data_IF_865867231159
#
_entry.id   IF_865867231159
#
_cell.length_a   1.000
_cell.length_b   1.000
_cell.length_c   1.000
_cell.angle_alpha   90.00
_cell.angle_beta   90.00
_cell.angle_gamma   90.00
#
_symmetry.space_group_name_H-M   'P 1'
#
loop_
_entity.id
_entity.type
_entity.pdbx_description
1 polymer ?
#
# COMPACT_ATOMS: atom_id res chain seq x y z
N UNK A 1 2.03 23.87 5.71
CA UNK A 1 2.08 22.35 6.26
C UNK A 1 2.10 21.25 5.02
N UNK A 2 3.56 20.74 4.86
CA UNK A 2 3.52 19.90 3.87
C UNK A 2 3.27 18.43 4.16
N UNK A 3 2.53 17.64 3.94
CA UNK A 3 2.34 16.14 4.29
C UNK A 3 2.94 15.49 3.13
N UNK A 4 3.74 15.12 3.84
CA UNK A 4 4.80 14.07 2.52
C UNK A 4 3.73 12.85 2.81
N UNK A 5 3.79 11.97 1.34
CA UNK A 5 3.32 10.47 1.71
C UNK A 5 4.01 9.14 1.46
N UNK A 6 4.50 8.18 2.05
CA UNK A 6 4.82 6.95 2.00
C UNK A 6 4.15 6.42 1.00
N UNK A 7 5.02 5.80 -0.70
CA UNK A 7 4.20 5.81 -1.50
C UNK A 7 5.17 4.24 -1.24
N UNK A 8 3.57 3.31 -1.30
CA UNK A 8 3.96 1.81 -1.95
C UNK A 8 4.90 1.06 -2.53
N UNK A 9 5.01 1.90 -3.52
CA UNK A 9 6.25 1.67 -4.73
C UNK A 9 7.97 1.48 -4.14
N UNK A 10 7.86 2.20 -2.80
CA UNK A 10 9.57 1.76 -2.13
C UNK A 10 9.40 0.30 -1.59
N UNK A 11 8.82 -0.90 -2.05
CA UNK A 11 8.94 -2.12 -1.61
C UNK A 11 9.35 -3.31 -2.64
N UNK A 12 9.67 -2.63 -3.80
CA UNK A 12 9.89 -3.68 -5.22
C UNK A 12 10.93 -3.08 -5.66
N UNK A 13 11.97 -3.09 -5.33
CA UNK A 13 13.59 -2.49 -5.93
C UNK A 13 14.50 -3.88 -6.04
N UNK A 14 13.81 -4.85 -7.34
CA UNK A 14 14.35 -5.49 -8.01
C UNK A 14 15.69 -4.63 -8.84
N UNK A 15 17.23 -4.90 -7.88
CA UNK A 15 18.17 -4.52 -8.83
C UNK A 15 18.38 -5.69 -10.22
N UNK A 16 18.04 -5.81 -11.47
CA UNK A 16 18.84 -7.17 -12.58
C UNK A 16 19.95 -5.92 -13.22
N UNK A 17 21.07 -6.70 -13.01
CA UNK A 17 22.48 -6.22 -13.63
C UNK A 17 21.85 -7.13 -15.44
N UNK A 18 22.27 -5.85 -16.26
CA UNK A 18 22.08 -6.45 -17.56
C UNK A 18 23.43 -7.27 -18.22
N UNK A 19 23.23 -8.59 -17.98
CA UNK A 19 23.59 -9.86 -18.54
C UNK A 19 23.49 -9.90 -20.10
N UNK A 20 24.55 -9.33 -21.33
CA UNK A 20 24.40 -9.19 -22.82
C UNK A 20 24.58 -11.19 -22.88
N UNK A 21 23.58 -11.18 -24.07
CA UNK A 21 24.01 -12.01 -25.23
C UNK A 21 22.71 -12.02 -26.09
N UNK A 22 23.67 -12.10 -27.95
CA UNK A 22 22.61 -12.33 -28.96
C UNK A 22 22.94 -13.63 -29.15
N UNK A 23 21.70 -14.47 -30.27
CA UNK A 23 21.85 -14.48 -31.53
C UNK A 23 20.30 -15.00 -31.83
N UNK A 24 20.20 -14.76 -33.14
CA UNK A 24 19.47 -15.73 -34.16
C UNK A 24 17.73 -15.94 -33.96
N UNK A 25 16.87 -15.48 -34.50
CA UNK A 25 15.29 -15.79 -35.45
C UNK A 25 15.77 -17.45 -36.01
N UNK A 26 14.52 -17.57 -37.01
CA UNK A 26 13.13 -18.40 -36.73
C UNK A 26 13.31 -19.36 -37.64
N UNK A 27 12.11 -20.51 -36.71
CA UNK A 27 11.15 -21.54 -38.32
C UNK A 27 9.95 -21.65 -37.86
N UNK A 28 9.05 -22.00 -38.62
CA UNK A 28 7.95 -22.88 -38.89
C UNK A 28 6.84 -22.98 -38.12
N UNK A 29 5.89 -22.63 -39.53
CA UNK A 29 4.34 -23.09 -38.67
C UNK A 29 3.90 -24.13 -38.83
N UNK A 30 2.51 -24.50 -38.59
CA UNK A 30 1.37 -25.37 -39.01
C UNK A 30 0.40 -25.51 -37.99
N UNK A 31 -0.81 -25.82 -38.79
CA UNK A 31 -2.13 -25.32 -38.53
C UNK A 31 -3.07 -26.54 -37.79
N UNK A 32 -4.03 -26.13 -37.04
CA UNK A 32 -4.53 -27.69 -36.68
C UNK A 32 -4.95 -28.59 -35.98
N UNK A 33 -5.65 -28.36 -34.65
CA UNK A 33 -7.07 -29.46 -33.90
C UNK A 33 -7.54 -28.44 -33.30
N UNK A 34 -9.10 -28.21 -33.25
CA UNK A 34 -9.63 -27.67 -32.15
C UNK A 34 -10.27 -28.55 -31.06
N UNK A 35 -9.95 -29.40 -30.22
CA UNK A 35 -10.39 -30.01 -29.02
C UNK A 35 -9.97 -29.57 -27.70
N UNK A 36 -11.51 -29.11 -27.13
CA UNK A 36 -10.83 -28.45 -25.47
C UNK A 36 -9.52 -28.47 -24.64
N UNK A 37 -8.90 -27.40 -24.57
CA UNK A 37 -7.72 -27.44 -23.71
C UNK A 37 -8.00 -27.06 -22.33
N UNK A 38 -6.91 -27.19 -21.53
CA UNK A 38 -6.96 -26.93 -20.14
C UNK A 38 -6.74 -25.01 -19.96
N UNK A 39 -6.73 -24.68 -20.83
CA UNK A 39 -5.79 -23.36 -21.04
C UNK A 39 -7.08 -22.44 -20.28
N UNK A 40 -8.73 -22.85 -20.38
CA UNK A 40 -9.87 -22.02 -19.95
C UNK A 40 -9.70 -22.05 -18.63
N UNK A 41 -9.58 -22.85 -17.67
CA UNK A 41 -9.12 -22.69 -16.77
C UNK A 41 -7.92 -22.13 -15.98
N UNK A 42 -6.81 -21.93 -16.74
CA UNK A 42 -5.72 -20.97 -16.27
C UNK A 42 -6.39 -19.57 -16.68
N UNK A 43 -7.01 -19.15 -17.82
CA UNK A 43 -7.33 -18.11 -17.89
C UNK A 43 -8.25 -17.47 -16.93
N UNK A 44 -9.02 -18.30 -16.19
CA UNK A 44 -9.94 -17.80 -15.11
C UNK A 44 -9.23 -17.42 -13.80
N UNK A 45 -8.10 -18.53 -13.43
CA UNK A 45 -7.17 -17.91 -12.25
C UNK A 45 -6.07 -16.61 -12.70
N UNK A 46 -5.79 -16.44 -14.12
CA UNK A 46 -5.19 -15.30 -14.48
C UNK A 46 -5.84 -14.20 -14.20
N UNK A 47 -7.26 -14.26 -14.18
CA UNK A 47 -7.97 -12.88 -13.79
C UNK A 47 -8.05 -13.04 -12.47
N UNK A 48 -7.77 -13.96 -11.38
CA UNK A 48 -8.25 -13.39 -9.61
C UNK A 48 -6.66 -13.36 -9.45
N UNK A 49 -5.55 -13.09 -9.88
CA UNK A 49 -3.93 -12.78 -9.62
C UNK A 49 -3.60 -13.52 -8.63
N UNK A 50 -2.52 -13.74 -8.77
CA UNK A 50 -1.70 -13.91 -7.48
C UNK A 50 -1.32 -13.26 -6.30
N UNK A 51 -2.08 -14.12 -5.45
CA UNK A 51 -2.09 -13.34 -3.95
C UNK A 51 -0.27 -13.23 -4.00
N UNK A 52 -0.07 -11.70 -3.87
CA UNK A 52 1.32 -11.27 -3.55
C UNK A 52 1.80 -12.10 -2.41
N UNK A 53 2.66 -13.66 -2.54
CA UNK A 53 3.27 -14.46 -1.73
C UNK A 53 3.67 -13.57 -0.28
N UNK A 54 3.41 -14.26 0.68
CA UNK A 54 3.77 -13.48 2.31
C UNK A 54 5.81 -13.37 1.80
N UNK A 55 6.36 -12.11 1.74
CA UNK A 55 7.76 -12.10 1.71
C UNK A 55 8.57 -13.23 2.68
N UNK A 56 8.74 -14.28 1.86
CA UNK A 56 9.66 -15.22 2.26
C UNK A 56 10.70 -14.58 3.17
N UNK A 57 10.84 -15.31 4.33
CA UNK A 57 11.73 -14.18 5.49
C UNK A 57 13.09 -14.45 4.47
N UNK A 58 13.75 -13.53 3.97
CA UNK A 58 15.33 -13.95 3.73
C UNK A 58 16.26 -14.73 4.25
N UNK A 59 16.49 -15.87 3.82
CA UNK A 59 16.88 -16.99 4.38
C UNK A 59 17.92 -16.51 5.43
N UNK A 60 17.29 -17.15 6.41
CA UNK A 60 18.03 -16.52 7.37
C UNK A 60 19.96 -16.36 7.66
N UNK A 61 20.51 -15.23 6.93
CA UNK A 61 21.76 -15.11 6.83
C UNK A 61 21.95 -14.34 8.08
N UNK A 62 22.81 -14.94 9.41
CA UNK A 62 23.05 -14.40 10.01
C UNK A 62 24.04 -13.71 9.99
N UNK A 63 24.78 -12.63 9.96
CA UNK A 63 26.00 -11.95 9.91
C UNK A 63 25.98 -11.66 11.66
N UNK A 64 26.70 -12.13 12.54
CA UNK A 64 26.73 -12.02 14.01
C UNK A 64 27.76 -10.72 14.11
N UNK A 65 27.46 -9.68 14.65
CA UNK A 65 28.42 -8.74 14.81
C UNK A 65 28.96 -7.41 13.69
N UNK A 66 27.37 -7.03 12.93
CA UNK A 66 27.31 -5.75 12.51
C UNK A 66 26.47 -5.38 12.87
N UNK A 67 26.23 -3.95 13.15
CA UNK A 67 25.68 -2.69 13.55
C UNK A 67 25.00 -2.39 12.30
N UNK A 68 23.59 -1.62 12.60
CA UNK A 68 22.91 -1.05 11.34
C UNK A 68 22.49 0.76 12.08
N UNK A 69 23.13 1.14 11.57
CA UNK A 69 22.60 2.61 12.04
C UNK A 69 21.01 3.15 10.73
N UNK A 70 19.80 3.09 11.30
CA UNK A 70 18.80 3.54 10.89
C UNK A 70 18.28 5.31 11.50
N UNK A 71 18.42 6.07 10.36
CA UNK A 71 17.49 7.47 10.43
C UNK A 71 16.18 7.48 10.21
N UNK A 72 15.37 7.59 11.43
CA UNK A 72 13.75 7.87 11.19
C UNK A 72 12.87 6.50 11.93
N UNK A 73 12.17 7.07 13.34
CA UNK A 73 11.54 6.15 13.86
C UNK A 73 10.21 6.06 13.27
N UNK A 74 9.69 6.29 11.92
CA UNK A 74 8.64 6.12 11.44
C UNK A 74 8.37 4.74 11.13
N UNK A 75 7.15 3.92 10.99
CA UNK A 75 6.76 2.69 10.56
C UNK A 75 8.09 1.84 9.51
N UNK A 76 8.46 2.56 8.26
CA UNK A 76 9.83 2.05 7.50
C UNK A 76 10.76 1.78 8.39
N UNK A 77 10.96 2.74 8.89
CA UNK A 77 12.47 2.76 10.00
C UNK A 77 12.66 1.31 11.17
N UNK A 78 11.14 1.41 11.41
CA UNK A 78 10.76 0.50 12.77
C UNK A 78 10.63 -1.04 12.49
N UNK A 79 9.93 -0.88 11.32
CA UNK A 79 10.37 -2.40 10.29
C UNK A 79 11.34 -2.61 10.12
N UNK A 80 12.20 -2.07 9.55
CA UNK A 80 13.65 -2.07 9.00
C UNK A 80 14.13 -2.74 10.08
N UNK A 81 13.94 -2.18 11.53
CA UNK A 81 14.82 -2.49 12.61
C UNK A 81 14.60 -3.62 13.08
N UNK A 82 13.18 -3.89 13.14
CA UNK A 82 12.51 -5.29 13.90
C UNK A 82 13.12 -6.39 12.73
N UNK A 83 12.95 -6.20 11.63
CA UNK A 83 13.51 -7.60 10.81
C UNK A 83 14.77 -7.91 10.54
N UNK A 84 15.75 -6.80 11.07
CA UNK A 84 17.56 -6.54 11.24
C UNK A 84 17.67 -7.26 12.47
N UNK A 85 16.86 -7.13 13.35
CA UNK A 85 17.10 -7.41 14.94
C UNK A 85 16.74 -9.02 15.00
N UNK A 86 15.63 -9.57 14.36
CA UNK A 86 15.41 -10.81 14.40
C UNK A 86 16.56 -11.68 13.57
N UNK A 87 17.14 -10.78 11.97
CA UNK A 87 18.19 -11.72 11.58
C UNK A 87 19.63 -11.67 12.59
N UNK A 88 19.64 -11.23 13.61
CA UNK A 88 20.34 -11.52 14.50
C UNK A 88 21.54 -10.03 14.30
N UNK A 89 21.24 -9.15 13.66
CA UNK A 89 21.87 -7.49 13.31
C UNK A 89 21.56 -6.94 14.25
N UNK A 90 22.34 -6.08 14.44
CA UNK A 90 22.09 -4.95 15.94
C UNK A 90 22.03 -3.50 14.99
N UNK A 91 20.54 -2.99 15.05
CA UNK A 91 19.62 -1.97 14.51
C UNK A 91 19.88 -0.72 15.58
N UNK A 92 20.30 0.48 15.04
CA UNK A 92 20.32 1.58 16.09
C UNK A 92 19.26 1.98 15.20
N UNK A 93 18.54 2.67 15.79
CA UNK A 93 17.36 3.56 15.05
C UNK A 93 17.52 4.74 15.70
N UNK A 94 17.37 6.22 15.25
CA UNK A 94 17.76 7.37 15.76
C UNK A 94 16.31 8.03 15.07
N UNK A 95 15.56 8.59 15.71
CA UNK A 95 14.45 9.76 15.42
C UNK A 95 14.76 10.71 16.27
N UNK A 96 14.23 11.59 14.89
CA UNK A 96 14.30 13.13 15.01
C UNK A 96 13.80 13.76 16.08
N UNK A 97 12.38 13.39 16.59
CA UNK A 97 11.68 14.37 17.50
C UNK A 97 11.62 13.26 18.70
N UNK A 98 11.08 13.74 19.48
CA UNK A 98 10.46 13.10 21.06
C UNK A 98 9.57 11.85 21.14
N UNK A 99 9.15 11.76 19.48
CA UNK A 99 7.83 11.24 19.18
C UNK A 99 8.38 10.27 18.10
N UNK A 100 7.96 8.80 17.96
CA UNK A 100 7.66 7.93 17.27
C UNK A 100 6.33 7.79 15.77
N UNK A 101 6.49 7.24 15.12
CA UNK A 101 6.01 6.82 14.26
C UNK A 101 5.68 7.56 12.63
N UNK A 102 6.57 8.77 13.01
CA UNK A 102 6.62 10.02 11.91
C UNK A 102 5.25 10.28 11.39
N UNK A 103 4.48 10.18 10.28
CA UNK A 103 3.33 10.67 9.60
C UNK A 103 2.14 10.03 10.79
N UNK A 104 2.34 8.76 11.05
CA UNK A 104 1.18 8.08 12.39
C UNK A 104 1.26 8.70 13.71
N UNK A 105 2.74 9.80 13.75
CA UNK A 105 2.57 10.21 15.04
C UNK A 105 1.38 10.86 15.90
N UNK A 106 1.41 10.85 17.28
CA UNK A 106 0.46 11.61 18.01
C UNK A 106 1.10 11.90 19.10
N UNK A 107 0.00 12.92 19.36
CA UNK A 107 0.46 13.92 20.93
C UNK A 107 -0.31 13.84 21.67
N UNK A 108 -0.56 13.84 22.99
CA UNK A 108 -1.45 14.46 24.44
C UNK A 108 -1.62 15.72 24.35
N UNK A 109 -2.53 16.46 24.46
CA UNK A 109 -2.64 17.83 25.22
C UNK A 109 -2.45 17.91 26.25
N UNK A 110 -2.75 19.27 26.94
CA UNK A 110 -2.56 19.60 28.24
C UNK A 110 -3.91 18.53 29.32
N UNK A 111 -5.24 18.37 28.19
CA UNK A 111 -6.40 17.51 29.13
C UNK A 111 -6.28 16.40 28.90
N UNK A 112 -5.40 15.76 27.99
CA UNK A 112 -4.50 14.22 27.68
C UNK A 112 -4.86 13.83 26.64
N UNK A 113 -6.22 14.49 25.91
CA UNK A 113 -6.79 14.32 24.59
C UNK A 113 -5.71 14.12 23.40
N UNK A 114 -6.24 13.25 22.55
CA UNK A 114 -4.93 12.32 21.74
C UNK A 114 -5.28 13.65 20.53
N UNK A 115 -4.54 14.28 19.83
CA UNK A 115 -4.13 14.77 18.50
C UNK A 115 -3.36 13.80 17.77
N UNK A 116 -3.63 13.42 16.30
CA UNK A 116 -2.61 12.60 15.32
C UNK A 116 -2.19 13.38 14.21
N UNK A 117 -1.24 13.04 13.86
CA UNK A 117 -0.82 13.39 12.74
C UNK A 117 -2.28 13.77 11.25
N UNK A 118 -2.65 12.81 11.30
CA UNK A 118 -3.56 12.11 10.34
C UNK A 118 -4.57 11.23 10.67
N UNK A 119 -5.90 11.35 9.81
CA UNK A 119 -6.61 9.92 9.93
C UNK A 119 -5.99 8.77 8.90
N UNK A 120 -5.81 7.53 10.00
CA UNK A 120 -5.52 6.34 9.19
C UNK A 120 -6.25 5.23 9.27
N UNK A 121 -6.43 4.42 8.06
CA UNK A 121 -7.40 3.51 8.10
C UNK A 121 -6.10 2.09 7.55
N UNK A 122 -6.50 1.39 8.06
CA UNK A 122 -5.82 0.04 7.45
C UNK A 122 -6.66 -1.24 7.16
N UNK A 123 -6.36 -1.50 5.77
CA UNK A 123 -7.11 -2.39 4.82
C UNK A 123 -6.76 -3.77 4.75
N UNK A 124 -7.56 -4.76 4.48
CA UNK A 124 -7.36 -6.18 4.28
C UNK A 124 -6.54 -6.31 3.44
N UNK A 125 -5.74 -6.01 2.13
CA UNK A 125 -5.40 -6.09 1.20
C UNK A 125 -4.04 -5.46 1.57
N UNK A 126 -3.52 -5.09 2.97
CA UNK A 126 -2.35 -4.81 3.65
C UNK A 126 -1.13 -5.68 4.14
N UNK A 127 -0.67 -6.90 3.16
CA UNK A 127 -0.10 -8.59 3.83
C UNK A 127 0.81 -8.50 4.57
N UNK A 128 1.70 -7.01 4.10
CA UNK A 128 2.82 -6.52 5.43
C UNK A 128 2.25 -6.18 6.63
N UNK A 129 1.60 -5.38 6.52
CA UNK A 129 1.30 -4.62 7.78
C UNK A 129 0.40 -5.93 8.95
N UNK A 130 -0.96 -6.33 8.27
CA UNK A 130 -1.42 -7.56 8.59
C UNK A 130 -0.34 -9.00 9.04
N UNK A 131 0.56 -9.19 8.62
CA UNK A 131 1.95 -9.75 9.06
C UNK A 131 2.73 -9.10 10.37
N UNK A 132 2.92 -7.63 10.56
CA UNK A 132 3.61 -7.55 11.54
C UNK A 132 2.32 -7.19 12.78
N UNK A 133 0.97 -7.04 12.66
CA UNK A 133 0.04 -7.09 13.55
C UNK A 133 0.62 -8.43 14.22
N UNK A 134 0.18 -9.62 13.29
CA UNK A 134 0.42 -10.95 13.64
C UNK A 134 1.60 -11.39 14.53
N UNK A 135 2.61 -11.10 13.92
CA UNK A 135 4.42 -10.84 14.36
C UNK A 135 4.57 -10.67 15.97
N UNK A 136 4.17 -9.47 16.34
CA UNK A 136 4.24 -8.29 17.38
C UNK A 136 2.32 -9.24 18.18
N UNK A 137 1.42 -9.93 17.83
CA UNK A 137 0.33 -10.04 18.81
C UNK A 137 -0.42 -9.49 19.32
N UNK A 138 -0.90 -8.28 18.43
CA UNK A 138 -1.25 -7.42 18.52
C UNK A 138 -2.69 -7.32 17.11
N UNK A 139 -3.62 -8.12 17.10
CA UNK A 139 -4.08 -8.04 15.75
C UNK A 139 -5.65 -7.79 16.18
N UNK A 140 -5.81 -7.34 17.78
CA UNK A 140 -7.16 -7.36 18.82
C UNK A 140 -7.24 -5.65 18.38
N UNK A 141 -6.13 -5.32 18.51
CA UNK A 141 -5.60 -3.58 18.15
C UNK A 141 -6.60 -3.49 17.01
N UNK A 142 -6.50 -3.87 15.63
CA UNK A 142 -7.38 -3.16 14.80
C UNK A 142 -8.75 -3.76 14.43
N UNK A 143 -9.29 -2.49 14.68
CA UNK A 143 -11.29 -2.47 15.08
C UNK A 143 -11.84 -2.69 13.31
N UNK A 144 -11.66 -3.49 12.74
CA UNK A 144 -12.54 -3.89 12.15
C UNK A 144 -14.12 -3.77 11.51
N UNK A 145 -14.59 -2.74 10.65
CA UNK A 145 -16.06 -2.05 10.20
C UNK A 145 -16.59 -2.77 9.47
N UNK A 146 -17.77 -2.93 9.42
CA UNK A 146 -18.37 -3.34 8.21
C UNK A 146 -18.05 -3.12 7.03
N UNK A 147 -17.58 -4.31 6.37
CA UNK A 147 -17.83 -3.99 4.77
C UNK A 147 -18.66 -2.96 3.65
N UNK A 148 -18.29 -1.79 4.01
CA UNK A 148 -19.09 -0.96 3.58
C UNK A 148 -17.87 0.32 3.00
N UNK A 149 -18.04 0.81 1.84
CA UNK A 149 -18.06 2.52 1.89
C UNK A 149 -19.14 3.27 1.84
N UNK A 150 -19.10 4.67 2.38
CA UNK A 150 -20.12 5.50 2.59
C UNK A 150 -19.35 6.66 2.35
N UNK A 151 -20.43 7.50 1.28
CA UNK A 151 -20.14 8.42 0.43
C UNK A 151 -21.43 9.51 1.10
N UNK A 152 -21.07 10.78 1.42
CA UNK A 152 -22.12 11.65 1.15
C UNK A 152 -22.44 12.74 0.24
N UNK A 153 -23.98 12.83 -0.22
CA UNK A 153 -24.73 12.88 -1.00
C UNK A 153 -24.78 14.75 -1.09
N UNK A 154 -23.42 15.07 -1.88
CA UNK A 154 -23.40 16.27 -2.32
C UNK A 154 -24.69 17.37 -2.95
N UNK A 155 -26.17 16.85 -3.32
CA UNK A 155 -26.90 17.60 -3.68
C UNK A 155 -27.91 16.98 -2.98
N UNK A 156 -27.68 16.31 -1.49
CA UNK A 156 -29.02 16.22 -0.38
C UNK A 156 -28.08 16.41 0.91
N UNK A 157 -27.97 17.23 1.11
CA UNK A 157 -27.11 17.66 2.30
C UNK A 157 -28.00 16.63 4.12
N UNK A 158 -27.03 15.50 4.48
CA UNK A 158 -27.26 15.03 5.18
C UNK A 158 -27.88 13.31 5.15
N UNK A 159 -28.04 12.54 3.70
CA UNK A 159 -28.20 11.78 2.90
C UNK A 159 -26.77 11.49 2.53
N UNK A 160 -26.73 9.88 3.20
CA UNK A 160 -25.67 9.44 2.60
C UNK A 160 -25.51 7.66 1.82
N UNK A 161 -25.00 7.88 0.73
CA UNK A 161 -25.01 6.51 -0.14
C UNK A 161 -23.79 5.77 -0.18
N UNK A 162 -24.43 3.86 0.14
CA UNK A 162 -23.01 3.26 0.77
C UNK A 162 -22.92 2.34 -0.72
N UNK A 163 -22.13 1.90 -0.61
CA UNK A 163 -21.67 0.75 -1.50
C UNK A 163 -21.34 -0.63 -0.59
N UNK A 164 -22.09 -1.59 -0.63
CA UNK A 164 -22.01 -2.52 0.61
C UNK A 164 -21.71 -4.11 -0.46
N UNK A 165 -20.84 -4.63 0.48
CA UNK A 165 -19.40 -5.72 -0.03
C UNK A 165 -20.67 -7.16 0.82
N UNK A 166 -20.93 -7.79 0.16
CA UNK A 166 -21.82 -9.12 0.61
C UNK A 166 -20.48 -10.00 1.07
N UNK A 167 -20.49 -10.12 2.32
CA UNK A 167 -19.72 -11.20 3.40
C UNK A 167 -19.42 -12.72 2.59
N UNK A 168 -20.65 -13.10 2.02
CA UNK A 168 -20.90 -14.62 1.37
C UNK A 168 -20.26 -14.35 0.31
N UNK A 169 -20.01 -13.66 -0.87
CA UNK A 169 -19.67 -13.26 -1.67
C UNK A 169 -18.25 -13.22 -2.02
N UNK A 170 -17.90 -14.12 -2.74
CA UNK A 170 -16.16 -13.91 -2.59
C UNK A 170 -15.81 -12.42 -4.06
N UNK A 171 -14.93 -12.04 -3.62
CA UNK A 171 -13.93 -11.22 -4.46
C UNK A 171 -13.74 -12.20 -6.35
N UNK A 172 -13.91 -11.09 -7.16
CA UNK A 172 -14.06 -9.53 -7.48
C UNK A 172 -16.00 -9.14 -7.24
N UNK A 173 -17.10 -10.40 -7.11
CA UNK A 173 -18.11 -10.46 -7.09
C UNK A 173 -18.71 -9.71 -6.02
N UNK A 174 -18.11 -9.97 -5.06
CA UNK A 174 -19.11 -8.70 -3.93
C UNK A 174 -18.53 -7.40 -4.40
N UNK A 175 -17.36 -6.77 -5.04
CA UNK A 175 -17.48 -5.14 -5.53
C UNK A 175 -18.61 -5.17 -7.00
N UNK A 176 -18.25 -6.10 -7.16
CA UNK A 176 -19.62 -6.03 -8.94
C UNK A 176 -20.67 -6.13 -8.55
N UNK A 177 -21.52 -6.70 -7.47
CA UNK A 177 -22.41 -6.55 -6.02
C UNK A 177 -22.77 -5.23 -5.37
N UNK A 178 -21.57 -4.55 -4.98
CA UNK A 178 -21.91 -3.18 -4.69
C UNK A 178 -21.94 -2.12 -5.49
N UNK A 179 -21.50 -2.36 -6.71
CA UNK A 179 -21.20 -1.18 -7.83
C UNK A 179 -23.21 -1.14 -8.12
N UNK A 180 -23.35 -2.12 -8.86
CA UNK A 180 -24.68 -2.81 -8.74
C UNK A 180 -26.03 -2.28 -8.11
N UNK A 181 -25.73 -3.14 -6.98
CA UNK A 181 -26.56 -2.15 -6.02
C UNK A 181 -27.13 -1.01 -5.47
N UNK A 182 -25.94 -0.11 -5.78
CA UNK A 182 -25.99 1.50 -5.12
C UNK A 182 -26.75 1.83 -6.77
N UNK A 183 -28.29 2.76 -6.53
CA UNK A 183 -28.32 3.58 -7.26
C UNK A 183 -28.57 5.13 -7.40
N UNK A 184 -28.04 5.21 -6.01
CA UNK A 184 -28.07 6.88 -6.28
C UNK A 184 -26.32 7.51 -7.17
N UNK A 185 -24.90 6.75 -7.11
CA UNK A 185 -24.65 7.46 -7.00
C UNK A 185 -24.05 7.71 -8.91
N UNK A 186 -24.37 6.17 -9.28
CA UNK A 186 -23.82 5.75 -10.88
C UNK A 186 -25.27 5.69 -11.39
N UNK A 187 -25.59 5.91 -12.65
CA UNK A 187 -26.64 5.49 -13.27
C UNK A 187 -26.14 4.19 -14.15
N UNK A 188 -27.04 3.57 -15.01
CA UNK A 188 -27.05 1.96 -15.79
C UNK A 188 -26.01 2.38 -16.82
N UNK A 189 -25.68 3.44 -17.55
CA UNK A 189 -25.13 3.68 -18.38
C UNK A 189 -23.36 3.87 -17.76
N UNK A 190 -23.60 5.01 -16.86
CA UNK A 190 -21.85 5.19 -16.28
C UNK A 190 -21.50 3.47 -15.83
N UNK A 191 -22.15 2.60 -15.15
CA UNK A 191 -21.85 1.91 -14.68
C UNK A 191 -21.30 0.89 -15.75
N UNK A 192 -21.67 0.45 -16.88
CA UNK A 192 -21.27 0.16 -17.77
C UNK A 192 -20.34 0.24 -18.35
N UNK A 193 -20.17 1.68 -18.83
CA UNK A 193 -19.01 2.24 -19.31
C UNK A 193 -17.80 2.16 -18.46
N UNK A 194 -18.01 2.18 -17.20
CA UNK A 194 -17.38 2.18 -16.42
C UNK A 194 -16.56 0.70 -16.15
N UNK A 195 -17.31 -0.21 -15.73
CA UNK A 195 -17.30 -2.15 -16.10
C UNK A 195 -15.80 -2.26 -17.48
N UNK A 196 -16.57 -1.60 -18.63
CA UNK A 196 -16.32 -1.54 -19.47
C UNK A 196 -14.61 -0.99 -19.85
N UNK A 197 -14.23 0.21 -18.99
CA UNK A 197 -13.33 1.19 -19.30
C UNK A 197 -11.91 0.17 -18.44
N UNK A 198 -12.41 -0.50 -17.37
CA UNK A 198 -11.60 -1.49 -16.60
C UNK A 198 -11.03 -2.58 -17.11
N UNK A 199 -11.92 -3.18 -17.61
CA UNK A 199 -11.29 -4.53 -18.59
C UNK A 199 -10.11 -4.55 -19.53
N UNK A 200 -8.89 -3.62 -19.62
CA UNK A 200 -7.59 -3.48 -20.28
C UNK A 200 -7.07 -3.50 -18.86
N UNK A 201 -7.08 -2.95 -17.86
CA UNK A 201 -6.23 -3.47 -17.26
C UNK A 201 -6.64 -4.42 -15.86
N UNK A 202 -7.51 -5.01 -16.15
CA UNK A 202 -7.81 -6.36 -15.36
C UNK A 202 -7.00 -7.78 -15.87
N UNK A 203 -7.49 -7.48 -18.02
CA UNK A 203 -6.69 -8.35 -18.51
C UNK A 203 -5.30 -8.46 -18.68
N UNK A 204 -4.94 -7.01 -18.84
CA UNK A 204 -2.93 -7.22 -19.43
C UNK A 204 -1.87 -6.94 -17.60
N UNK A 205 -2.87 -6.97 -17.14
CA UNK A 205 -2.02 -7.22 -15.75
C UNK A 205 -1.17 -6.01 -15.23
N UNK A 206 -0.08 -6.13 -14.50
CA UNK A 206 0.94 -5.13 -13.83
C UNK A 206 1.97 -4.56 -14.46
N UNK A 207 2.03 -5.05 -15.87
CA UNK A 207 2.46 -4.00 -16.84
C UNK A 207 1.99 -3.02 -17.44
N UNK A 208 0.80 -3.33 -17.67
CA UNK A 208 -0.14 -2.18 -18.34
C UNK A 208 -0.40 -1.24 -17.57
N UNK A 209 -0.46 -1.69 -15.87
CA UNK A 209 -0.58 -0.63 -14.66
C UNK A 209 0.58 0.39 -14.32
N UNK A 210 1.57 -0.73 -14.70
CA UNK A 210 2.94 0.73 -14.80
C UNK A 210 2.96 1.60 -16.09
N UNK A 211 2.59 1.01 -17.07
CA UNK A 211 2.50 2.03 -18.60
C UNK A 211 1.44 3.01 -18.24
N UNK A 212 0.72 3.11 -17.19
CA UNK A 212 -0.19 4.06 -17.07
C UNK A 212 0.05 5.21 -16.23
N UNK A 213 0.95 5.01 -15.98
CA UNK A 213 1.74 5.64 -14.59
C UNK A 213 1.99 7.38 -15.43
N UNK A 214 2.40 7.41 -16.76
CA UNK A 214 2.26 8.13 -17.46
C UNK A 214 1.14 9.47 -17.67
N UNK A 215 -0.13 8.73 -17.32
CA UNK A 215 -1.30 9.80 -17.03
C UNK A 215 -1.88 10.23 -15.89
N UNK A 216 -2.34 10.83 -15.67
CA UNK A 216 -3.13 11.41 -14.68
C UNK A 216 -4.57 10.59 -14.69
N UNK A 217 -5.23 10.26 -13.44
CA UNK A 217 -6.66 9.78 -13.28
C UNK A 217 -7.21 9.93 -14.82
N UNK A 218 -7.68 11.37 -14.18
CA UNK A 218 -8.77 11.61 -15.35
C UNK A 218 -8.42 11.60 -16.61
N UNK A 219 -6.79 11.87 -17.28
CA UNK A 219 -6.55 11.87 -18.89
C UNK A 219 -7.02 10.42 -18.98
N UNK A 220 -6.45 9.04 -18.19
CA UNK A 220 -6.96 7.73 -18.43
C UNK A 220 -8.12 7.77 -18.67
N UNK A 221 -9.31 8.13 -17.42
CA UNK A 221 -10.35 7.71 -17.61
C UNK A 221 -11.19 8.44 -19.04
N UNK A 222 -11.01 9.63 -19.53
CA UNK A 222 -11.61 9.96 -20.89
C UNK A 222 -10.61 8.76 -22.14
N UNK A 223 -9.34 8.75 -21.92
CA UNK A 223 -9.06 7.77 -22.56
C UNK A 223 -10.14 6.05 -22.83
N UNK A 224 -10.63 5.64 -21.53
CA UNK A 224 -11.56 4.70 -21.74
C UNK A 224 -12.60 5.13 -22.06
N UNK A 225 -13.08 6.03 -22.23
CA UNK A 225 -14.16 6.82 -22.59
C UNK A 225 -15.09 6.52 -21.07
N UNK A 226 -14.97 6.58 -20.42
CA UNK A 226 -15.70 6.24 -18.81
C UNK A 226 -16.29 8.29 -18.78
N UNK A 227 -17.52 8.21 -18.42
CA UNK A 227 -18.39 9.43 -18.23
C UNK A 227 -17.50 10.14 -17.28
N UNK A 228 -17.06 11.63 -17.29
CA UNK A 228 -16.45 12.54 -16.47
C UNK A 228 -17.54 12.67 -14.89
N UNK A 229 -18.13 12.49 -15.15
CA UNK A 229 -19.15 12.18 -14.18
C UNK A 229 -18.70 11.68 -12.88
N UNK A 230 -18.75 10.27 -13.36
CA UNK A 230 -18.17 8.93 -12.40
C UNK A 230 -16.34 9.67 -12.13
N UNK A 231 -16.11 10.61 -12.41
CA UNK A 231 -14.71 11.62 -12.00
C UNK A 231 -15.30 11.91 -10.76
N UNK A 232 -16.12 12.72 -10.86
CA UNK A 232 -16.69 13.90 -9.93
C UNK A 232 -17.31 13.23 -8.99
N UNK A 233 -18.05 11.94 -8.96
CA UNK A 233 -18.90 11.63 -8.16
C UNK A 233 -17.98 10.51 -7.22
N UNK A 234 -17.08 9.63 -7.55
CA UNK A 234 -16.30 8.98 -7.17
C UNK A 234 -14.62 9.06 -7.15
N UNK A 235 -14.24 9.71 -8.31
CA UNK A 235 -13.02 9.30 -7.92
C UNK A 235 -12.55 11.03 -7.38
N UNK A 236 -12.52 11.38 -7.46
CA UNK A 236 -12.24 13.14 -6.40
C UNK A 236 -12.07 12.84 -5.01
N UNK A 237 -13.21 11.93 -4.30
CA UNK A 237 -13.26 10.92 -3.02
C UNK A 237 -11.61 10.01 -2.61
N UNK A 238 -11.94 9.18 -3.77
CA UNK A 238 -11.16 8.50 -4.02
C UNK A 238 -9.45 8.62 -4.04
N UNK A 239 -9.14 9.99 -4.98
CA UNK A 239 -8.00 10.55 -5.41
C UNK A 239 -7.76 10.90 -4.15
N UNK A 240 -8.72 11.79 -3.25
CA UNK A 240 -7.88 12.84 -2.29
C UNK A 240 -7.59 11.87 -0.89
N UNK A 241 -8.20 10.92 -0.72
CA UNK A 241 -8.49 9.95 -0.07
C UNK A 241 -6.43 8.94 0.16
N UNK A 242 -6.41 8.81 -1.03
CA UNK A 242 -5.47 7.96 -1.53
C UNK A 242 -3.85 8.77 -1.10
N UNK A 243 -4.43 10.21 -1.95
CA UNK A 243 -3.15 11.19 -2.07
C UNK A 243 -3.16 12.78 -1.81
N UNK A 244 -4.17 12.64 -1.51
CA UNK A 244 -4.50 14.08 -1.14
C UNK A 244 -4.56 15.30 -2.01
N UNK A 245 -4.85 14.91 -3.31
CA UNK A 245 -4.63 15.38 -4.80
C UNK A 245 -5.93 15.12 -5.44
N UNK A 246 -6.13 15.91 -6.79
CA UNK A 246 -7.27 15.92 -7.36
C UNK A 246 -6.89 14.81 -8.28
N UNK A 247 -8.28 13.98 -8.78
CA UNK A 247 -7.85 13.23 -10.25
C UNK A 247 -7.43 13.89 -11.34
N UNK A 248 -7.17 15.59 -11.88
CA UNK A 248 -6.45 15.62 -12.95
C UNK A 248 -4.95 15.83 -12.25
N UNK A 249 -4.54 15.50 -11.09
CA UNK A 249 -3.14 15.25 -10.70
C UNK A 249 -2.47 14.12 -10.56
N UNK A 250 -3.20 12.97 -9.79
CA UNK A 250 -2.74 11.91 -9.53
C UNK A 250 -3.17 11.18 -10.50
N UNK A 251 -1.77 9.91 -10.44
CA UNK A 251 -1.07 9.27 -11.50
C UNK A 251 -2.65 8.19 -11.42
N UNK A 252 -3.06 7.51 -12.89
CA UNK A 252 -3.55 6.55 -12.83
C UNK A 252 -3.26 5.47 -12.31
N UNK A 253 -1.99 4.90 -12.38
CA UNK A 253 -1.31 3.65 -11.67
C UNK A 253 -1.95 3.73 -10.05
N UNK A 254 -1.78 4.82 -9.31
CA UNK A 254 -2.08 4.77 -8.25
C UNK A 254 -3.12 4.23 -7.64
N UNK A 255 -4.32 4.74 -8.41
CA UNK A 255 -5.87 4.43 -8.44
C UNK A 255 -6.13 2.65 -9.45
N UNK A 256 -5.57 2.51 -10.19
CA UNK A 256 -5.68 1.08 -10.96
C UNK A 256 -5.34 -0.01 -9.90
N UNK A 257 -3.95 0.32 -8.99
CA UNK A 257 -3.12 -0.50 -8.20
C UNK A 257 -4.34 -0.78 -6.84
N UNK A 258 -4.91 0.44 -5.98
CA UNK A 258 -6.05 0.41 -5.20
C UNK A 258 -7.53 -0.33 -5.57
N UNK A 259 -8.06 -0.01 -6.81
CA UNK A 259 -9.21 -0.71 -7.05
C UNK A 259 -8.53 -2.45 -8.16
N UNK A 260 -7.18 -2.61 -8.23
CA UNK A 260 -7.18 -4.21 -8.45
C UNK A 260 -6.83 -5.04 -6.79
N UNK A 261 -6.50 -4.11 -6.17
CA UNK A 261 -6.08 -4.57 -4.49
C UNK A 261 -7.41 -4.92 -3.99
N UNK A 262 -8.44 -4.16 -4.45
CA UNK A 262 -9.97 -4.46 -4.06
C UNK A 262 -10.77 -5.57 -4.63
N UNK A 263 -10.07 -5.68 -5.68
CA UNK A 263 -11.08 -6.70 -6.21
C UNK A 263 -10.02 -8.37 -6.47
N UNK A 264 -9.72 -8.33 -5.86
CA UNK A 264 -8.02 -9.27 -5.76
C UNK A 264 -8.66 -9.99 -4.67
N UNK A 265 -8.73 -9.32 -3.38
CA UNK A 265 -8.95 -10.27 -1.82
C UNK A 265 -10.60 -9.80 -1.38
N UNK A 266 -11.45 -10.99 -0.80
CA UNK A 266 -12.63 -10.78 -0.22
C UNK A 266 -12.46 -9.93 0.70
N UNK A 267 -11.56 -9.50 1.47
CA UNK A 267 -11.51 -8.42 2.73
C UNK A 267 -10.42 -7.44 2.42
N UNK A 268 -10.22 -7.40 0.94
CA UNK A 268 -8.90 -6.37 0.64
C UNK A 268 -9.43 -5.10 0.82
N UNK A 269 -10.61 -4.46 0.58
CA UNK A 269 -11.36 -3.28 0.51
C UNK A 269 -12.15 -3.33 2.07
N UNK A 270 -11.84 -4.02 2.95
CA UNK A 270 -12.35 -3.64 4.33
C UNK A 270 -11.43 -3.23 5.28
N UNK A 271 -12.04 -2.08 6.18
CA UNK A 271 -11.21 -0.98 6.23
C UNK A 271 -11.28 -1.24 8.03
N UNK A 272 -10.24 -1.06 8.59
CA UNK A 272 -10.20 -0.93 10.57
C UNK A 272 -9.55 0.16 10.60
N UNK A 273 -9.32 0.74 11.76
CA UNK A 273 -8.93 1.27 12.76
C UNK A 273 -8.22 1.41 13.66
N UNK A 274 -7.39 1.59 14.03
CA UNK A 274 -6.65 1.27 15.60
C UNK A 274 -7.43 1.89 16.79
N UNK A 275 -6.87 0.76 17.51
CA UNK A 275 -7.74 1.17 19.05
C UNK A 275 -7.21 2.00 20.16
N UNK A 276 -6.31 3.16 19.54
CA UNK A 276 -5.62 3.91 20.05
C UNK A 276 -5.04 4.21 19.28
N UNK A 277 -4.22 5.61 20.03
CA UNK A 277 -2.95 6.36 19.22
C UNK A 277 -1.95 5.68 18.87
N UNK A 278 -0.84 5.75 17.51
CA UNK A 278 0.03 4.75 16.88
C UNK A 278 1.12 4.61 17.56
N UNK A 279 1.33 6.06 18.38
CA UNK A 279 2.84 5.45 19.21
C UNK A 279 2.63 4.69 20.20
N UNK A 280 1.51 4.55 21.31
CA UNK A 280 1.50 3.66 22.15
C UNK A 280 0.84 2.38 21.24
N UNK A 281 0.02 2.49 20.59
CA UNK A 281 -0.62 0.85 20.49
C UNK A 281 0.13 0.34 18.89
N UNK A 282 0.57 0.90 18.68
CA UNK A 282 1.88 -0.15 17.30
C UNK A 282 3.34 0.22 17.12
N UNK A 283 3.71 1.49 17.62
CA UNK A 283 5.48 1.92 17.57
C UNK A 283 6.08 0.98 18.59
N UNK A 284 5.03 1.46 20.33
CA UNK A 284 5.85 1.24 21.59
C UNK A 284 6.01 -0.60 21.20
N UNK A 285 4.88 -1.62 21.13
CA UNK A 285 5.15 -3.05 20.45
C UNK A 285 6.05 -3.26 19.55
N UNK A 286 6.75 -2.49 18.32
CA UNK A 286 7.86 -2.41 17.81
C UNK A 286 8.87 -2.44 18.51
N UNK A 287 9.05 -1.45 19.40
CA UNK A 287 10.40 -1.02 19.68
C UNK A 287 10.92 -1.92 21.02
N UNK A 288 9.77 -2.16 21.58
CA UNK A 288 9.80 -3.60 22.55
C UNK A 288 10.17 -4.93 21.74
N UNK A 289 10.19 -5.01 20.88
CA UNK A 289 10.63 -6.04 19.94
C UNK A 289 11.88 -6.21 19.28
N UNK A 290 12.07 -4.81 18.87
CA UNK A 290 13.54 -4.55 18.57
C UNK A 290 14.73 -4.59 19.55
N UNK A 291 14.43 -4.10 21.20
CA UNK A 291 14.92 -4.41 21.76
C UNK A 291 14.96 -5.41 22.98
N UNK A 292 14.41 -6.43 23.26
CA UNK A 292 13.89 -7.35 23.07
C UNK A 292 14.98 -8.52 22.41
N UNK A 293 15.58 -8.02 21.28
CA UNK A 293 16.30 -8.69 20.12
C UNK A 293 17.59 -8.03 19.86
N UNK A 294 18.00 -6.99 21.18
CA UNK A 294 19.40 -6.26 21.20
C UNK A 294 19.38 -5.03 20.19
N UNK A 295 18.34 -4.43 19.47
CA UNK A 295 18.82 -3.18 19.29
C UNK A 295 18.49 -2.07 19.68
N UNK A 296 18.64 -1.29 19.42
CA UNK A 296 18.32 0.02 20.12
C UNK A 296 17.33 1.19 19.34
N UNK A 297 16.50 1.77 20.20
CA UNK A 297 15.31 3.31 19.28
C UNK A 297 15.61 4.70 20.60
N UNK A 298 16.32 5.21 19.57
CA UNK A 298 16.66 6.45 20.44
C UNK A 298 15.62 7.67 19.62
N UNK A 299 15.27 8.56 20.28
CA UNK A 299 14.11 9.98 20.61
C UNK A 299 15.20 11.08 20.45
N UNK A 300 14.58 12.52 19.46
CA UNK A 300 15.77 13.55 19.84
C UNK A 300 17.02 13.54 19.45
N UNK A 301 17.15 12.10 18.75
CA UNK A 301 18.51 11.78 17.71
C UNK A 301 18.51 12.60 17.01
N UNK A 302 18.43 14.24 16.10
CA UNK A 302 18.26 14.48 14.67
C UNK A 302 19.83 13.91 13.84
N UNK A 303 19.23 13.06 12.70
CA UNK A 303 20.97 13.02 11.70
C UNK A 303 21.11 14.06 11.19
N UNK A 304 22.14 15.12 11.23
CA UNK A 304 22.39 16.24 10.65
C UNK A 304 23.43 16.29 9.26
N UNK A 305 23.86 14.71 9.53
CA UNK A 305 25.25 14.73 7.73
C UNK A 305 25.68 13.40 8.18
N UNK A 306 25.56 12.55 7.05
CA UNK A 306 26.13 11.63 6.02
C UNK A 306 27.68 11.56 6.55
N UNK A 307 28.52 10.99 6.82
CA UNK A 307 29.94 11.15 6.59
C UNK A 307 30.25 9.76 6.47
N UNK A 308 31.19 9.64 5.50
CA UNK A 308 31.55 9.12 4.09
C UNK A 308 32.76 9.62 3.41
N UNK A 309 34.02 8.41 3.08
CA UNK A 309 35.12 8.79 2.66
C UNK A 309 34.86 9.23 1.35
N UNK A 310 35.75 9.90 0.69
CA UNK A 310 35.78 11.02 -0.29
C UNK A 310 35.88 9.92 -1.71
N UNK A 311 36.96 9.20 -1.36
CA UNK A 311 37.55 8.24 -2.68
C UNK A 311 36.55 7.17 -2.73
N UNK A 312 36.62 6.21 -1.74
CA UNK A 312 35.98 5.26 -2.19
C UNK A 312 34.39 5.31 -1.95
N UNK A 313 33.77 6.38 -1.55
CA UNK A 313 32.24 6.92 -1.60
C UNK A 313 31.09 5.78 -0.59
N UNK A 314 32.32 5.32 0.64
CA UNK A 314 31.53 4.25 1.47
C UNK A 314 31.46 5.78 2.90
N UNK A 315 30.27 5.38 3.06
CA UNK A 315 29.47 5.61 4.68
C UNK A 315 30.46 5.20 5.83
N UNK A 316 30.66 6.08 6.68
CA UNK A 316 31.67 5.94 7.78
C UNK A 316 30.98 6.17 8.63
N UNK A 317 30.12 6.93 8.89
CA UNK A 317 28.84 7.29 10.04
C UNK A 317 27.87 8.25 9.82
N UNK A 318 27.33 8.95 10.46
CA UNK A 318 26.15 9.70 10.63
C UNK A 318 26.96 10.94 11.81
N UNK A 319 26.20 11.97 11.65
CA UNK A 319 26.96 13.31 12.58
C UNK A 319 25.04 13.38 13.08
N UNK A 320 25.16 14.05 14.28
CA UNK A 320 23.77 14.03 15.33
C UNK A 320 23.99 15.84 15.38
N UNK A 321 22.77 16.04 15.34
CA UNK A 321 22.28 17.93 15.95
C UNK A 321 22.58 17.91 16.73
N UNK A 322 23.17 19.21 16.80
CA UNK A 322 23.73 19.69 18.79
C UNK A 322 22.03 20.35 18.88
N UNK A 323 21.85 20.01 19.84
CA UNK A 323 20.71 21.15 20.15
C UNK A 323 20.93 22.44 21.54
#
# INVERSE_FOLDING_TARGET
MEATFISPTLFTGAVHRKGCCRDRRPLGASFSRVLGTPTQTLRLQALLGRPVPPLEAPGRVAVPGKEVVIAGGGLAGLSCAKYLAEAGIRPIVLESRDVLGGKVAAWKDADGDWYETGLHIFFGAYPNMLQLFRELKIEDRLQWKEHSMIFNMRDRPGEYSRFDFPEKVPAPFNGVWAILSNREMLTWREKILFARGLIPAMLQGQGYVEACDQYTWTEWLRKQNIPERVNDEIFIAMSKALNFINPDEISAAVVLVALNRFLQEAKGSEMAFLDGAPPERLCEPLVGAIEAAGGHVRCNQRVSQIIYDEKTRMVQGVRLASW
#
